data_IF_999871039709
#
_entry.id   IF_999871039709
#
_cell.length_a   1.000
_cell.length_b   1.000
_cell.length_c   1.000
_cell.angle_alpha   90.00
_cell.angle_beta   90.00
_cell.angle_gamma   90.00
#
_symmetry.space_group_name_H-M   'P 1'
#
loop_
_entity.id
_entity.type
_entity.pdbx_description
1 polymer ?
#
# COMPACT_ATOMS: atom_id res chain seq x y z
N UNK A 1 10.60 0.53 -29.34
CA UNK A 1 9.79 0.86 -28.28
C UNK A 1 8.84 1.56 -28.25
N UNK A 2 7.01 1.60 -27.61
CA UNK A 2 6.29 1.91 -28.30
C UNK A 2 6.10 3.38 -27.82
N UNK A 3 6.03 4.42 -28.47
CA UNK A 3 5.94 6.01 -28.36
C UNK A 3 5.17 6.26 -28.81
N UNK A 4 3.75 6.02 -29.17
CA UNK A 4 2.79 6.01 -29.13
C UNK A 4 1.45 5.36 -29.36
N UNK A 5 0.48 5.37 -28.10
CA UNK A 5 -0.85 4.44 -27.81
C UNK A 5 -1.63 5.87 -28.00
N UNK A 6 -3.00 5.08 -29.22
CA UNK A 6 -4.13 6.31 -29.57
C UNK A 6 -5.21 5.60 -28.63
N UNK A 7 -5.85 5.78 -27.54
CA UNK A 7 -6.64 5.11 -26.75
C UNK A 7 -7.83 6.26 -26.93
N UNK A 8 -8.62 5.92 -27.89
CA UNK A 8 -10.03 6.45 -28.26
C UNK A 8 -9.81 7.44 -29.31
N UNK A 9 -10.04 8.68 -28.95
CA UNK A 9 -9.32 10.24 -28.93
C UNK A 9 -8.42 10.90 -28.71
N UNK A 10 -8.38 10.28 -27.93
CA UNK A 10 -6.74 11.04 -27.15
C UNK A 10 -5.57 10.11 -27.37
N UNK A 11 -4.61 10.77 -27.65
CA UNK A 11 -3.34 10.39 -27.90
C UNK A 11 -2.58 10.04 -26.82
N UNK A 12 -2.33 8.99 -26.18
CA UNK A 12 -0.81 9.25 -25.32
C UNK A 12 0.48 8.89 -26.13
N UNK A 13 1.18 9.90 -25.68
CA UNK A 13 3.08 9.68 -26.00
C UNK A 13 4.24 9.03 -24.94
N UNK A 14 4.34 8.48 -24.73
CA UNK A 14 5.14 7.76 -24.23
C UNK A 14 6.21 8.61 -23.80
N UNK A 15 7.03 8.91 -24.75
CA UNK A 15 8.39 9.85 -24.23
C UNK A 15 7.95 10.58 -23.53
N UNK A 16 6.32 11.67 -23.21
CA UNK A 16 6.25 12.52 -22.87
C UNK A 16 6.48 12.05 -21.05
N UNK A 17 5.62 11.04 -21.00
CA UNK A 17 5.68 10.69 -19.70
C UNK A 17 6.72 9.97 -18.99
N UNK A 18 7.96 10.06 -20.04
CA UNK A 18 8.94 8.55 -19.01
C UNK A 18 9.88 10.60 -18.31
N UNK A 19 9.43 11.41 -19.10
CA UNK A 19 10.68 12.31 -18.30
C UNK A 19 9.54 13.43 -17.34
N UNK A 20 8.59 12.76 -16.99
CA UNK A 20 7.46 13.08 -16.18
C UNK A 20 7.75 13.07 -14.20
N UNK A 21 7.91 14.00 -13.58
CA UNK A 21 7.89 13.45 -12.39
C UNK A 21 7.03 12.95 -11.63
N UNK A 22 5.82 13.70 -12.03
CA UNK A 22 3.93 13.15 -11.43
C UNK A 22 3.44 12.91 -12.21
N UNK A 23 2.48 11.56 -12.29
CA UNK A 23 1.83 11.14 -12.97
C UNK A 23 0.32 10.85 -13.06
N UNK A 24 -0.91 11.69 -13.51
CA UNK A 24 -2.06 11.59 -12.96
C UNK A 24 -3.09 10.46 -13.92
N UNK A 25 -3.51 9.58 -13.82
CA UNK A 25 -5.06 8.99 -14.55
C UNK A 25 -5.82 9.32 -14.21
N UNK A 26 -6.35 9.28 -15.75
CA UNK A 26 -7.93 9.82 -16.05
C UNK A 26 -8.99 8.88 -15.92
N UNK A 27 -10.28 9.41 -15.66
CA UNK A 27 -11.15 8.23 -15.61
C UNK A 27 -11.66 7.71 -17.44
N UNK A 28 -11.14 7.86 -18.13
CA UNK A 28 -11.60 7.73 -19.89
C UNK A 28 -11.11 5.91 -20.01
N UNK A 29 -10.14 5.40 -19.45
CA UNK A 29 -10.04 3.87 -20.26
C UNK A 29 -8.88 3.51 -19.03
N UNK A 30 -9.63 2.83 -17.36
CA UNK A 30 -8.63 2.22 -16.45
C UNK A 30 -7.67 1.44 -17.03
N UNK A 31 -7.98 -0.09 -16.70
CA UNK A 31 -7.20 -1.11 -17.41
C UNK A 31 -5.62 -1.00 -18.17
N UNK A 32 -6.06 -0.07 -19.43
CA UNK A 32 -4.90 -0.03 -20.29
C UNK A 32 -4.28 1.04 -20.24
N UNK A 33 -4.74 1.89 -19.47
CA UNK A 33 -4.15 3.34 -18.49
C UNK A 33 -3.16 2.74 -17.50
N UNK A 34 -3.81 1.88 -17.08
CA UNK A 34 -2.83 1.52 -15.98
C UNK A 34 -1.63 0.66 -16.10
N UNK A 35 -1.73 -0.16 -17.48
CA UNK A 35 -0.95 -1.05 -17.72
C UNK A 35 0.12 -0.47 -18.51
N UNK A 36 -0.01 0.66 -19.42
CA UNK A 36 0.90 1.82 -19.76
C UNK A 36 1.64 2.79 -19.10
N UNK A 37 0.81 3.06 -17.64
CA UNK A 37 1.35 4.06 -16.66
C UNK A 37 2.55 2.81 -16.15
N UNK A 38 1.83 1.56 -16.25
CA UNK A 38 3.07 0.37 -15.04
C UNK A 38 4.16 0.95 -16.09
N UNK A 39 4.26 0.55 -17.69
CA UNK A 39 4.72 0.61 -18.33
C UNK A 39 6.07 1.60 -18.60
N UNK A 40 5.39 2.94 -18.21
CA UNK A 40 6.05 4.86 -18.25
C UNK A 40 6.83 4.56 -16.38
N UNK A 41 6.05 4.02 -15.33
CA UNK A 41 6.81 3.58 -14.21
C UNK A 41 8.08 3.12 -14.45
N UNK A 42 8.24 1.74 -15.10
CA UNK A 42 8.85 1.17 -15.32
C UNK A 42 10.37 1.86 -15.47
N UNK A 43 10.23 2.77 -16.70
CA UNK A 43 11.02 3.46 -17.65
C UNK A 43 11.29 5.08 -17.17
N UNK A 44 10.95 5.38 -15.69
CA UNK A 44 10.87 6.43 -15.56
C UNK A 44 11.85 7.00 -14.22
N UNK A 45 13.12 7.13 -14.90
CA UNK A 45 14.07 7.71 -13.98
C UNK A 45 13.91 9.05 -12.77
N UNK A 46 12.89 9.08 -12.98
CA UNK A 46 12.26 10.54 -12.20
C UNK A 46 11.27 10.86 -11.32
N UNK A 47 10.35 9.65 -11.54
CA UNK A 47 9.38 9.25 -11.10
C UNK A 47 8.99 9.44 -9.28
N UNK A 48 8.34 10.23 -9.12
CA UNK A 48 8.70 10.46 -7.47
C UNK A 48 6.66 10.56 -6.88
N UNK A 49 5.68 10.95 -7.97
CA UNK A 49 4.48 11.12 -7.74
C UNK A 49 3.60 10.58 -8.80
N UNK A 50 2.91 9.37 -8.27
CA UNK A 50 1.85 8.72 -8.86
C UNK A 50 0.44 8.81 -8.29
N UNK A 51 -0.65 9.04 -9.10
CA UNK A 51 -1.56 9.68 -8.46
C UNK A 51 -3.07 8.88 -9.67
N UNK A 52 -3.46 8.23 -8.26
CA UNK A 52 -4.55 7.45 -9.20
C UNK A 52 -5.91 7.99 -8.34
N UNK A 53 -6.17 8.97 -7.79
CA UNK A 53 -7.82 9.37 -7.31
C UNK A 53 -8.62 9.67 -8.33
N UNK A 54 -8.54 9.70 -9.28
CA UNK A 54 -9.69 9.90 -10.21
C UNK A 54 -10.16 8.56 -10.70
N UNK A 55 -9.28 7.96 -11.16
CA UNK A 55 -9.61 6.48 -11.63
C UNK A 55 -9.80 5.09 -10.07
N UNK A 56 -9.99 5.33 -9.10
CA UNK A 56 -9.52 4.46 -7.77
C UNK A 56 -11.02 3.81 -8.06
N UNK A 57 -12.21 4.45 -8.22
CA UNK A 57 -13.36 3.42 -8.40
C UNK A 57 -13.17 2.66 -9.25
N UNK A 58 -12.84 2.23 -10.35
CA UNK A 58 -12.42 1.46 -11.35
C UNK A 58 -10.87 0.74 -11.44
N UNK A 59 -10.27 0.76 -10.04
CA UNK A 59 -8.95 -0.34 -10.07
C UNK A 59 -10.21 -1.39 -9.65
N UNK A 60 -9.11 -2.72 -9.51
CA UNK A 60 -9.18 -3.90 -9.58
C UNK A 60 -7.89 -4.74 -8.49
N UNK A 61 -8.04 -5.31 -7.94
CA UNK A 61 -6.74 -5.95 -7.55
C UNK A 61 -5.99 -6.13 -8.18
N UNK A 62 -5.64 -6.62 -9.52
CA UNK A 62 -5.03 -6.97 -10.34
C UNK A 62 -4.06 -6.17 -11.03
N UNK A 63 -5.02 -4.79 -11.73
CA UNK A 63 -5.03 -3.92 -11.63
C UNK A 63 -3.35 -3.34 -11.22
N UNK A 64 -3.62 -2.69 -9.35
CA UNK A 64 -2.93 -3.03 -8.28
C UNK A 64 -1.60 -3.68 -8.14
N UNK A 65 -2.21 -5.14 -8.34
CA UNK A 65 -0.54 -6.07 -8.52
C UNK A 65 0.41 -5.54 -9.80
N UNK A 66 -0.15 -5.49 -10.84
CA UNK A 66 0.60 -4.93 -12.21
C UNK A 66 1.42 -4.00 -11.54
N UNK A 67 0.49 -2.69 -11.03
CA UNK A 67 1.46 -1.60 -10.70
C UNK A 67 2.77 -1.66 -9.56
N UNK A 68 2.30 -2.54 -8.51
CA UNK A 68 3.18 -2.78 -7.73
C UNK A 68 4.42 -3.39 -8.20
N UNK A 69 4.41 -4.54 -9.31
CA UNK A 69 5.53 -5.30 -9.93
C UNK A 69 6.36 -4.27 -11.11
N UNK A 70 5.78 -3.40 -11.21
CA UNK A 70 6.42 -2.28 -12.31
C UNK A 70 7.16 -1.08 -11.19
N UNK A 71 6.98 -1.06 -9.78
CA UNK A 71 7.25 0.07 -9.02
C UNK A 71 8.33 -0.92 -8.39
N UNK A 72 8.59 -2.30 -8.51
CA UNK A 72 9.24 -3.53 -7.40
C UNK A 72 10.66 -3.36 -8.67
N UNK A 73 10.14 -3.68 -9.90
CA UNK A 73 11.53 -3.33 -11.25
C UNK A 73 11.78 -2.06 -11.44
N UNK A 74 11.40 -1.18 -10.74
CA UNK A 74 12.07 0.65 -10.87
C UNK A 74 13.25 0.33 -10.04
N UNK A 75 13.42 -0.20 -8.66
CA UNK A 75 14.35 -0.41 -7.86
C UNK A 75 15.71 -1.15 -7.94
N UNK A 76 15.37 -2.34 -9.23
CA UNK A 76 16.12 -3.06 -9.75
C UNK A 76 17.63 -2.38 -10.66
N UNK A 77 17.23 -0.71 -10.85
CA UNK A 77 17.77 -0.04 -11.90
C UNK A 77 18.36 1.46 -11.20
N UNK A 78 18.20 1.50 -10.27
CA UNK A 78 19.02 2.43 -9.50
C UNK A 78 18.14 3.92 -9.49
N UNK A 79 17.02 3.73 -9.63
CA UNK A 79 16.08 4.95 -10.81
C UNK A 79 15.77 5.40 -8.60
N UNK A 80 15.89 6.86 -8.26
CA UNK A 80 14.79 7.68 -7.33
C UNK A 80 14.25 6.90 -6.63
N UNK A 81 13.84 7.00 -5.23
CA UNK A 81 12.40 6.23 -4.64
C UNK A 81 11.64 6.79 -5.02
N UNK A 82 9.97 6.26 -4.95
CA UNK A 82 8.71 6.76 -4.90
C UNK A 82 8.35 7.50 -3.92
N UNK A 83 8.36 9.10 -3.89
CA UNK A 83 7.69 9.90 -3.01
C UNK A 83 6.32 9.40 -2.40
N UNK A 84 5.59 9.31 -3.24
CA UNK A 84 3.81 9.26 -2.98
C UNK A 84 3.20 8.72 -3.94
N UNK A 85 2.22 8.01 -3.33
CA UNK A 85 1.27 7.19 -3.92
C UNK A 85 -0.47 7.16 -3.47
N UNK A 86 -1.05 8.15 -4.54
CA UNK A 86 -2.44 8.42 -4.18
C UNK A 86 -3.68 7.85 -4.71
N UNK A 87 -4.52 7.78 -3.73
CA UNK A 87 -5.72 6.95 -4.45
C UNK A 87 -7.19 7.51 -3.90
N UNK A 88 -7.84 7.69 -4.05
CA UNK A 88 -9.20 8.63 -3.03
C UNK A 88 -9.12 8.36 -2.00
N UNK A 89 -8.87 9.37 -1.45
CA UNK A 89 -8.53 9.46 0.32
C UNK A 89 -7.56 8.68 0.37
N UNK A 90 -6.78 8.22 0.02
CA UNK A 90 -5.23 7.71 0.64
C UNK A 90 -4.24 7.78 -0.02
N UNK A 91 -3.38 8.57 0.98
CA UNK A 91 -2.06 8.90 0.62
C UNK A 91 -0.85 7.61 1.24
N UNK A 92 -0.37 7.49 0.07
CA UNK A 92 1.06 6.24 0.97
C UNK A 92 2.39 7.28 0.49
N UNK A 93 3.27 7.24 1.53
CA UNK A 93 4.58 7.64 0.94
C UNK A 93 5.72 6.71 1.61
N UNK A 94 6.04 5.59 0.74
CA UNK A 94 7.22 4.94 0.34
C UNK A 94 8.14 5.30 0.96
N UNK A 95 8.58 6.25 0.22
CA UNK A 95 10.17 7.13 0.45
C UNK A 95 10.32 6.90 2.33
N UNK A 96 9.39 7.35 2.50
CA UNK A 96 9.13 8.28 4.10
C UNK A 96 9.00 6.89 4.96
N UNK A 97 8.51 5.53 4.58
CA UNK A 97 8.83 4.66 5.24
C UNK A 97 9.82 3.36 4.90
N UNK A 98 10.42 4.42 4.00
CA UNK A 98 12.03 3.26 3.53
C UNK A 98 13.48 4.35 4.30
N UNK A 99 13.33 5.76 4.27
CA UNK A 99 13.89 6.62 4.93
C UNK A 99 13.90 6.53 6.17
N UNK A 100 12.58 6.04 6.84
CA UNK A 100 12.60 6.88 8.42
C UNK A 100 12.03 7.89 8.90
N UNK A 101 11.65 8.92 7.86
CA UNK A 101 11.24 9.85 8.26
C UNK A 101 9.45 9.54 8.40
N UNK A 102 9.15 8.30 8.30
CA UNK A 102 7.59 7.95 8.60
C UNK A 102 7.60 6.80 9.33
N UNK A 103 7.11 7.02 10.66
CA UNK A 103 6.78 5.62 11.56
C UNK A 103 5.82 5.23 11.98
N UNK A 104 4.56 5.75 11.54
CA UNK A 104 3.32 5.39 11.33
C UNK A 104 2.29 5.15 10.08
N UNK A 105 1.70 4.30 9.76
CA UNK A 105 0.99 3.97 8.81
C UNK A 105 -0.63 4.09 9.34
N UNK A 106 -1.03 5.29 9.49
CA UNK A 106 -2.67 5.60 9.25
C UNK A 106 -3.90 5.59 8.32
N UNK A 107 -4.70 4.50 8.43
CA UNK A 107 -5.72 4.29 7.05
C UNK A 107 -7.09 4.07 7.93
N UNK A 108 -7.19 4.62 9.10
CA UNK A 108 -7.92 4.15 10.00
C UNK A 108 -9.08 5.41 9.24
N UNK A 109 -10.22 5.44 8.41
CA UNK A 109 -10.99 6.00 8.41
C UNK A 109 -12.11 6.76 8.81
N UNK A 110 -13.21 6.79 8.08
CA UNK A 110 -14.05 7.30 9.01
C UNK A 110 -14.73 5.94 9.84
N UNK A 111 -15.95 6.30 10.63
CA UNK A 111 -16.15 5.07 11.67
C UNK A 111 -17.39 4.22 11.27
N UNK A 112 -17.09 4.18 9.65
CA UNK A 112 -17.75 3.23 8.48
C UNK A 112 -16.58 2.03 7.76
N UNK A 113 -16.99 1.16 7.96
CA UNK A 113 -16.00 -0.04 7.59
C UNK A 113 -16.20 -0.10 5.94
N UNK A 114 -14.89 0.45 5.53
CA UNK A 114 -14.69 0.48 4.03
C UNK A 114 -13.72 -0.79 3.55
N UNK A 115 -14.59 -1.48 2.20
CA UNK A 115 -13.73 -2.09 1.54
C UNK A 115 -12.24 -1.56 0.71
N UNK A 116 -11.51 -2.28 0.75
CA UNK A 116 -9.96 -1.69 0.78
C UNK A 116 -9.44 -2.72 0.30
N UNK A 117 -9.75 -3.93 -0.36
CA UNK A 117 -9.30 -5.11 -0.92
C UNK A 117 -8.36 -4.11 -1.65
N UNK A 118 -8.72 -4.11 -2.88
CA UNK A 118 -7.92 -3.53 -4.06
C UNK A 118 -6.65 -2.70 -3.64
N UNK A 119 -6.50 -2.23 -2.42
CA UNK A 119 -5.45 -1.75 -2.14
C UNK A 119 -4.09 -2.50 -1.50
N UNK A 120 -4.41 -4.07 -0.98
CA UNK A 120 -3.72 -4.57 -0.19
C UNK A 120 -2.40 -4.63 -1.01
N UNK A 121 -2.49 -5.01 -1.98
CA UNK A 121 -0.85 -5.43 -3.32
C UNK A 121 0.26 -3.88 -2.84
N UNK A 122 -0.72 -2.95 -2.79
CA UNK A 122 0.24 -1.65 -2.44
C UNK A 122 0.21 -1.78 -1.16
N UNK A 123 -0.51 -1.74 -0.22
CA UNK A 123 -0.37 -2.17 1.37
C UNK A 123 0.82 -2.93 1.42
N UNK A 124 0.69 -4.12 1.31
CA UNK A 124 1.65 -4.81 1.10
C UNK A 124 3.32 -4.29 0.76
N UNK A 125 3.27 -3.59 -0.53
CA UNK A 125 4.55 -3.02 -1.04
C UNK A 125 4.79 -2.02 -0.07
N UNK A 126 3.99 -1.65 0.62
CA UNK A 126 4.76 -0.27 1.53
C UNK A 126 4.91 -0.79 2.74
N UNK A 127 4.33 -2.28 3.27
CA UNK A 127 4.72 -2.42 4.22
C UNK A 127 6.24 -3.06 4.26
N UNK A 128 6.58 -3.73 2.84
CA UNK A 128 8.33 -4.37 2.68
C UNK A 128 9.11 -3.13 2.78
N UNK A 129 8.32 -2.00 2.69
CA UNK A 129 9.32 -0.48 2.64
C UNK A 129 9.80 -0.68 4.28
N UNK A 130 8.98 -0.56 5.10
CA UNK A 130 8.93 0.10 6.11
C UNK A 130 9.39 -0.54 7.13
N UNK A 131 11.11 -0.18 7.13
CA UNK A 131 12.32 -0.55 8.37
C UNK A 131 12.24 0.39 8.99
N UNK A 132 11.26 1.01 9.38
CA UNK A 132 11.12 1.82 10.91
C UNK A 132 9.44 2.23 11.01
N UNK A 133 9.32 1.48 10.36
CA UNK A 133 7.30 1.46 10.90
C UNK A 133 7.06 0.64 12.41
N UNK A 134 6.84 1.36 13.28
CA UNK A 134 6.38 1.53 14.48
C UNK A 134 4.81 1.09 15.12
N UNK A 135 4.21 1.76 14.23
CA UNK A 135 2.32 2.23 14.26
C UNK A 135 1.91 1.73 13.08
N UNK A 136 1.33 0.71 12.67
CA UNK A 136 0.09 0.65 11.83
C UNK A 136 -1.70 0.69 12.49
N UNK A 137 -2.03 1.46 11.60
CA UNK A 137 -3.79 1.36 11.79
C UNK A 137 -4.57 1.44 10.80
N UNK A 138 -5.07 0.16 10.78
CA UNK A 138 -5.86 -0.09 9.48
C UNK A 138 -7.38 -0.39 9.74
N UNK A 139 -7.39 0.19 11.01
CA UNK A 139 -9.33 0.07 11.81
C UNK A 139 -10.10 0.63 10.73
N UNK A 140 -11.46 0.10 10.55
CA UNK A 140 -12.16 0.43 9.93
C UNK A 140 -11.84 0.03 8.48
N UNK A 141 -11.25 -0.72 8.19
CA UNK A 141 -10.68 -1.35 6.46
C UNK A 141 -10.94 -3.00 7.06
N UNK A 142 -11.49 -3.62 5.92
CA UNK A 142 -11.22 -4.64 5.21
C UNK A 142 -11.08 -4.93 4.02
N UNK A 143 -9.60 -5.93 3.79
CA UNK A 143 -9.60 -6.44 2.64
C UNK A 143 -9.43 -7.49 2.15
N UNK A 144 -10.37 -7.96 2.34
CA UNK A 144 -11.27 -9.07 1.59
C UNK A 144 -10.54 -10.47 1.51
N UNK A 145 -10.31 -11.10 0.48
CA UNK A 145 -9.89 -11.90 -0.01
C UNK A 145 -8.10 -11.76 0.31
N UNK A 146 -7.71 -10.61 0.28
CA UNK A 146 -6.36 -10.45 0.64
C UNK A 146 -5.76 -10.09 2.11
N UNK A 147 -6.88 -10.36 2.86
CA UNK A 147 -6.29 -9.96 4.07
C UNK A 147 -5.28 -10.81 4.76
N UNK A 148 -5.19 -12.07 4.23
CA UNK A 148 -4.09 -12.95 4.49
C UNK A 148 -2.90 -12.40 4.69
N UNK A 149 -2.63 -11.53 3.47
CA UNK A 149 -1.01 -11.28 2.63
C UNK A 149 -1.01 -9.50 3.68
N UNK A 150 -2.10 -9.17 3.85
CA UNK A 150 -1.94 -8.28 5.12
C UNK A 150 -1.59 -8.87 5.96
N UNK A 151 -1.91 -9.20 6.72
CA UNK A 151 -1.50 -10.22 7.86
C UNK A 151 -0.01 -10.65 7.78
N UNK A 152 0.53 -11.46 6.74
CA UNK A 152 1.76 -11.97 6.85
C UNK A 152 2.62 -10.45 6.66
N UNK A 153 2.36 -9.73 6.01
CA UNK A 153 3.60 -8.13 5.98
C UNK A 153 3.48 -7.76 7.42
N UNK A 154 2.32 -7.41 8.25
CA UNK A 154 2.25 -6.95 9.39
C UNK A 154 3.13 -8.21 10.20
N UNK A 155 2.70 -9.52 10.44
CA UNK A 155 4.17 -10.52 11.00
C UNK A 155 4.89 -10.37 10.90
N UNK A 156 5.48 -9.85 9.86
CA UNK A 156 7.21 -9.97 9.49
C UNK A 156 7.40 -8.82 10.22
N UNK A 157 6.58 -7.46 9.82
CA UNK A 157 7.18 -6.21 10.62
C UNK A 157 7.53 -6.34 11.98
N UNK A 158 6.72 -7.44 13.05
CA UNK A 158 6.66 -7.62 14.14
C UNK A 158 7.74 -8.73 14.79
N UNK A 159 8.41 -9.28 13.42
CA UNK A 159 9.06 -10.67 14.17
C UNK A 159 10.46 -10.22 14.11
N UNK A 160 10.25 -8.99 12.98
CA UNK A 160 11.79 -8.64 12.98
C UNK A 160 11.79 -7.10 13.75
N UNK A 161 11.03 -7.44 15.04
CA UNK A 161 11.30 -6.11 16.26
C UNK A 161 10.69 -4.82 15.74
N UNK A 162 10.34 -3.98 14.49
CA UNK A 162 9.53 -3.28 14.22
C UNK A 162 8.96 -2.36 14.37
N UNK A 163 7.44 -3.52 14.85
CA UNK A 163 6.15 -3.38 14.88
C UNK A 163 5.83 -3.13 16.33
N UNK A 164 5.49 -1.91 16.89
CA UNK A 164 4.99 -2.15 18.19
C UNK A 164 3.97 -1.40 18.53
N UNK A 165 2.57 -1.30 17.78
CA UNK A 165 1.48 -1.04 17.65
C UNK A 165 0.68 -1.25 16.72
N UNK A 166 -0.40 -2.10 16.73
CA UNK A 166 -1.46 -2.35 15.76
C UNK A 166 -2.83 -1.86 16.36
N UNK A 167 -3.68 -1.00 15.38
CA UNK A 167 -5.10 -1.00 14.96
C UNK A 167 -5.23 0.32 16.83
N UNK A 168 -4.13 0.47 17.27
CA UNK A 168 -3.97 1.64 18.44
C UNK A 168 -3.62 0.82 19.53
N UNK A 169 -3.89 -0.44 19.39
CA UNK A 169 -3.20 -1.45 20.60
C UNK A 169 -1.96 -1.85 20.60
N UNK A 170 -1.16 -1.88 21.63
CA UNK A 170 0.03 -2.10 21.98
C UNK A 170 0.57 -3.47 21.77
N UNK A 171 1.28 -4.49 20.62
CA UNK A 171 1.58 -5.80 20.40
C UNK A 171 2.06 -6.20 21.10
N UNK A 172 2.92 -5.77 22.00
CA UNK A 172 3.96 -5.93 22.91
C UNK A 172 3.22 -5.42 24.36
N UNK A 173 4.04 -6.26 25.55
CA UNK A 173 3.40 -5.88 27.17
C UNK A 173 2.29 -5.95 27.64
N UNK A 174 1.43 -6.58 26.70
CA UNK A 174 0.02 -6.86 27.30
C UNK A 174 -0.07 -8.30 28.45
N UNK A 175 -0.45 -7.79 29.48
CA UNK A 175 -0.76 -8.69 30.62
C UNK A 175 -1.08 -9.95 30.02
N UNK A 176 -0.16 -11.14 30.31
CA UNK A 176 -0.67 -12.45 29.92
C UNK A 176 -2.15 -12.72 30.59
N UNK A 177 -2.61 -12.35 31.11
CA UNK A 177 -3.84 -12.70 32.28
C UNK A 177 -4.99 -12.39 31.45
N UNK A 178 -5.13 -11.08 30.93
CA UNK A 178 -6.42 -10.93 30.01
C UNK A 178 -6.56 -9.69 28.64
N UNK A 179 -6.45 -10.67 27.63
CA UNK A 179 -6.55 -9.31 26.52
C UNK A 179 -8.17 -9.02 26.13
N UNK A 180 -8.67 -7.96 26.66
CA UNK A 180 -10.31 -8.13 26.41
C UNK A 180 -9.89 -6.87 24.80
N UNK A 181 -11.13 -7.69 23.92
CA UNK A 181 -10.96 -6.87 22.67
C UNK A 181 -12.73 -6.16 23.14
N UNK A 182 -12.87 -6.05 24.34
CA UNK A 182 -15.00 -6.43 24.47
C UNK A 182 -14.67 -4.38 23.81
N UNK A 183 -14.05 -3.94 24.36
CA UNK A 183 -13.95 -2.35 24.45
C UNK A 183 -13.14 -1.67 23.21
N UNK A 184 -12.45 -2.33 22.37
CA UNK A 184 -12.21 -2.39 20.88
C UNK A 184 -12.82 -3.12 19.92
N UNK A 185 -13.52 -2.17 18.75
CA UNK A 185 -13.85 -2.74 17.37
C UNK A 185 -12.56 -3.05 16.40
N UNK A 186 -12.62 -4.17 16.71
CA UNK A 186 -11.32 -5.25 16.02
C UNK A 186 -11.38 -5.79 15.20
N UNK A 187 -11.16 -5.23 13.46
CA UNK A 187 -11.16 -5.99 12.42
C UNK A 187 -10.62 -7.27 13.02
N UNK A 188 -11.08 -8.44 11.72
CA UNK A 188 -10.69 -9.69 11.64
C UNK A 188 -9.76 -9.46 11.42
N UNK A 189 -8.51 -9.10 10.65
CA UNK A 189 -7.22 -9.08 10.44
C UNK A 189 -6.29 -8.57 11.91
N UNK A 190 -6.92 -7.41 12.72
CA UNK A 190 -6.50 -7.26 14.13
C UNK A 190 -6.77 -8.86 14.97
N UNK A 191 -7.33 -9.57 14.95
CA UNK A 191 -7.69 -10.53 15.48
C UNK A 191 -6.88 -11.96 15.38
N UNK A 192 -7.07 -12.22 14.18
CA UNK A 192 -5.31 -12.64 13.84
C UNK A 192 -3.79 -12.41 13.79
N UNK A 193 -3.82 -10.66 13.47
CA UNK A 193 -2.62 -10.18 14.31
C UNK A 193 -2.05 -10.68 15.85
N UNK A 194 -3.15 -10.06 16.73
CA UNK A 194 -2.86 -10.52 18.28
C UNK A 194 -3.36 -11.71 18.44
N UNK A 195 -3.53 -12.59 17.98
CA UNK A 195 -3.74 -14.02 18.13
C UNK A 195 -1.96 -14.50 17.53
N UNK A 196 -1.63 -14.18 16.69
CA UNK A 196 -0.10 -15.05 16.63
C UNK A 196 0.57 -14.07 17.23
N UNK A 197 0.62 -12.81 17.54
CA UNK A 197 1.91 -12.59 18.39
C UNK A 197 1.92 -12.97 19.85
N UNK A 198 0.66 -13.14 20.14
CA UNK A 198 0.40 -13.85 21.46
C UNK A 198 0.69 -14.93 21.83
N UNK A 199 0.44 -15.94 20.65
CA UNK A 199 0.38 -17.10 20.86
C UNK A 199 2.47 -17.55 20.47
N UNK A 200 2.68 -16.72 19.84
CA UNK A 200 4.29 -16.91 19.56
C UNK A 200 5.29 -16.76 20.59
N UNK A 201 4.71 -16.25 21.89
CA UNK A 201 5.10 -15.74 22.71
C UNK A 201 4.76 -16.38 24.34
N UNK A 202 4.24 -17.64 23.98
CA UNK A 202 3.58 -18.34 24.77
C UNK A 202 3.69 -19.90 24.52
N UNK A 203 5.11 -19.95 23.97
CA UNK A 203 6.23 -21.36 23.28
C UNK A 203 7.30 -20.83 23.40
#
# INVERSE_FOLDING_TARGET
ALSLVKLGATPIRFQDLLCCKEIQASSSFIAMEVLLLCLAIRRNKQLRRVDFSEVSANLTVDTVKDLVDSLRQLRGSGCPALDEVCFKGVNLFPRDMEDGSGDVLDLNGPKVVMDRSFLAPLLVFVLEKGRFLKSLDFRNNEFGHETEHIIDAVLTLEREGRLTTYNGVPIHGVAKEEFSLEKEPVMPHGICVFASTYLARSS
#
